data_IF_910893604201
#
_entry.id   IF_910893604201
#
_cell.length_a   1.000
_cell.length_b   1.000
_cell.length_c   1.000
_cell.angle_alpha   90.00
_cell.angle_beta   90.00
_cell.angle_gamma   90.00
#
_symmetry.space_group_name_H-M   'P 1'
#
loop_
_entity.id
_entity.type
_entity.pdbx_description
1 polymer ?
#
# COMPACT_ATOMS: atom_id res chain seq x y z
N UNK A 1 40.22 -27.49 41.14
CA UNK A 1 38.14 -27.89 40.12
C UNK A 1 37.54 -26.94 40.23
N UNK A 2 36.88 -26.41 39.56
CA UNK A 2 36.23 -26.09 38.63
C UNK A 2 35.84 -24.21 38.36
N UNK A 3 36.51 -23.50 38.98
CA UNK A 3 36.04 -21.95 38.88
C UNK A 3 35.72 -21.65 37.59
N UNK A 4 36.79 -22.10 36.37
CA UNK A 4 36.02 -21.85 34.95
C UNK A 4 35.03 -22.54 34.27
N UNK A 5 34.43 -23.73 34.61
CA UNK A 5 33.24 -24.05 34.21
C UNK A 5 31.93 -23.65 34.38
N UNK A 6 32.33 -22.67 35.33
CA UNK A 6 30.60 -22.08 36.17
C UNK A 6 30.39 -20.95 35.63
N UNK A 7 31.75 -19.95 35.26
CA UNK A 7 31.95 -19.00 34.54
C UNK A 7 31.21 -18.94 32.91
N UNK A 8 31.45 -19.58 32.22
CA UNK A 8 31.36 -19.95 30.59
C UNK A 8 30.51 -20.63 30.69
N UNK A 9 29.46 -21.34 31.70
CA UNK A 9 27.81 -21.34 31.66
C UNK A 9 26.53 -20.11 32.07
N UNK A 10 27.38 -19.16 33.02
CA UNK A 10 26.49 -18.50 32.91
C UNK A 10 26.56 -17.44 32.08
N UNK A 11 27.57 -17.09 31.13
CA UNK A 11 27.50 -16.44 29.76
C UNK A 11 26.71 -17.02 28.64
N UNK A 12 26.64 -18.10 28.57
CA UNK A 12 25.74 -18.94 27.98
C UNK A 12 24.51 -18.83 28.36
N UNK A 13 23.64 -18.52 29.63
CA UNK A 13 22.62 -18.49 30.41
C UNK A 13 22.33 -16.62 29.51
N UNK A 14 23.28 -15.98 30.00
CA UNK A 14 22.60 -14.77 29.37
C UNK A 14 22.84 -14.21 27.91
N UNK A 15 22.78 -14.83 27.35
CA UNK A 15 22.87 -14.99 25.68
C UNK A 15 21.31 -15.14 25.48
N UNK A 16 20.38 -15.78 25.69
CA UNK A 16 19.23 -16.99 25.58
C UNK A 16 18.33 -15.72 26.20
N UNK A 17 18.10 -14.64 27.04
CA UNK A 17 17.00 -13.81 27.56
C UNK A 17 17.58 -12.73 26.73
N UNK A 18 17.92 -11.99 25.72
CA UNK A 18 17.45 -10.84 24.91
C UNK A 18 15.99 -11.10 24.45
N UNK A 19 15.47 -10.25 25.11
CA UNK A 19 13.59 -9.84 24.49
C UNK A 19 14.29 -9.37 23.34
N UNK A 20 13.38 -10.77 21.87
CA UNK A 20 13.18 -9.73 20.84
C UNK A 20 12.57 -8.68 20.77
N UNK A 21 12.75 -7.18 21.07
CA UNK A 21 12.17 -5.95 20.78
C UNK A 21 11.32 -6.34 19.43
N UNK A 22 10.80 -6.75 19.21
CA UNK A 22 9.63 -6.54 18.22
C UNK A 22 9.30 -5.20 18.35
N UNK A 23 10.22 -4.37 17.58
CA UNK A 23 9.71 -3.32 17.38
C UNK A 23 8.19 -3.04 16.87
N UNK A 24 7.50 -2.85 17.47
CA UNK A 24 6.14 -2.72 17.71
C UNK A 24 6.17 -1.26 16.75
N UNK A 25 5.87 -1.84 15.39
CA UNK A 25 5.67 -0.53 14.20
C UNK A 25 4.40 0.58 14.93
N UNK A 26 4.88 1.59 15.76
CA UNK A 26 3.58 2.64 15.89
C UNK A 26 2.91 2.62 14.74
N UNK A 27 1.96 1.62 14.69
CA UNK A 27 0.75 2.12 13.18
C UNK A 27 0.19 3.68 13.39
N UNK A 28 0.36 4.36 12.85
CA UNK A 28 -0.03 6.06 12.93
C UNK A 28 -1.69 5.45 12.67
N UNK A 29 -2.37 6.30 13.48
CA UNK A 29 -3.84 6.24 13.40
C UNK A 29 -4.13 6.50 12.26
N UNK A 30 -5.09 6.01 11.98
CA UNK A 30 -6.25 6.48 10.39
C UNK A 30 -6.71 7.26 9.95
N UNK A 31 -6.97 8.67 10.97
CA UNK A 31 -6.75 9.80 10.24
C UNK A 31 -5.85 10.71 9.82
N UNK A 32 -4.46 10.10 10.03
CA UNK A 32 -3.06 10.47 9.71
C UNK A 32 -2.73 9.75 7.96
N UNK A 33 -3.95 8.71 8.05
CA UNK A 33 -3.15 7.88 6.36
C UNK A 33 -4.12 8.32 5.05
N UNK A 34 -3.00 8.95 4.49
CA UNK A 34 -3.86 9.07 2.70
C UNK A 34 -3.94 7.72 2.29
N UNK A 35 -5.12 7.79 2.20
CA UNK A 35 -6.18 6.39 1.29
C UNK A 35 -6.13 7.04 -0.49
N UNK A 36 -4.97 6.59 -0.89
CA UNK A 36 -5.66 6.99 -2.32
C UNK A 36 -6.17 5.43 -2.98
N UNK A 37 -7.07 5.55 -3.97
CA UNK A 37 -7.54 4.88 -4.79
C UNK A 37 -7.21 5.07 -6.57
N UNK A 38 -6.58 4.01 -7.08
CA UNK A 38 -6.38 4.52 -8.41
C UNK A 38 -7.10 3.89 -9.52
N UNK A 39 -7.93 3.09 -8.64
CA UNK A 39 -8.84 2.29 -9.83
C UNK A 39 -10.08 2.31 -9.13
N UNK A 40 -11.04 2.67 -10.48
CA UNK A 40 -12.47 3.20 -10.16
C UNK A 40 -13.41 1.52 -10.77
N UNK A 41 -13.85 1.07 -9.86
CA UNK A 41 -14.22 -0.16 -10.10
C UNK A 41 -15.98 -0.15 -9.70
N UNK A 42 -16.55 -0.86 -10.59
CA UNK A 42 -18.17 -1.24 -10.58
C UNK A 42 -18.62 -1.34 -9.23
N UNK A 43 -19.64 -0.92 -8.58
CA UNK A 43 -20.07 -1.73 -7.51
C UNK A 43 -19.64 -1.46 -6.48
N UNK A 44 -19.11 -2.14 -5.19
CA UNK A 44 -18.63 -1.74 -3.88
C UNK A 44 -17.15 -1.66 -4.01
N UNK A 45 -16.97 -0.22 -3.55
CA UNK A 45 -15.72 -0.21 -3.39
C UNK A 45 -14.50 -0.75 -2.43
N UNK A 46 -13.08 -1.03 -2.55
CA UNK A 46 -12.59 -1.88 -1.52
C UNK A 46 -12.26 -1.01 -0.15
N UNK A 47 -12.49 0.35 -0.78
CA UNK A 47 -12.46 1.59 0.01
C UNK A 47 -13.49 1.25 1.23
N UNK A 48 -14.52 1.20 1.07
CA UNK A 48 -15.55 1.23 1.96
C UNK A 48 -15.42 -0.28 3.02
N UNK A 49 -14.94 -1.27 2.76
CA UNK A 49 -14.16 -2.31 3.46
C UNK A 49 -13.68 -1.86 4.09
N UNK A 50 -12.11 -0.90 4.07
CA UNK A 50 -11.26 -0.93 4.49
C UNK A 50 -11.71 0.34 5.85
N UNK A 51 -12.75 1.58 5.10
CA UNK A 51 -12.45 2.26 6.00
C UNK A 51 -13.75 1.54 7.21
N UNK A 52 -14.51 1.00 7.16
CA UNK A 52 -15.67 0.77 7.98
C UNK A 52 -14.54 -0.31 9.51
N UNK A 53 -14.96 0.56 10.41
CA UNK A 53 -14.89 0.64 11.88
C UNK A 53 -13.15 0.54 11.74
N UNK A 54 -12.37 -0.48 12.15
CA UNK A 54 -10.54 -0.54 12.42
C UNK A 54 -10.16 -1.46 11.30
N UNK A 55 -11.07 -1.81 10.22
CA UNK A 55 -10.45 -2.84 9.24
C UNK A 55 -9.37 -2.29 8.14
N UNK A 56 -9.15 -1.36 8.43
CA UNK A 56 -8.03 -1.22 8.00
C UNK A 56 -6.55 -1.24 8.89
N UNK A 57 -6.81 -1.46 10.01
CA UNK A 57 -5.89 -2.13 10.78
C UNK A 57 -5.55 -3.49 11.16
N UNK A 58 -6.88 -4.02 10.98
CA UNK A 58 -6.67 -5.48 10.44
C UNK A 58 -6.23 -6.05 9.12
N UNK A 59 -6.29 -5.58 7.98
CA UNK A 59 -5.56 -5.75 6.89
C UNK A 59 -4.59 -5.16 7.03
N UNK A 60 -3.92 -4.33 7.50
CA UNK A 60 -2.27 -3.73 7.72
C UNK A 60 -1.53 -4.67 8.22
N UNK A 61 -2.13 -5.08 9.54
CA UNK A 61 -1.15 -6.35 10.14
C UNK A 61 -1.36 -7.86 9.65
N UNK A 62 -2.54 -7.48 8.87
CA UNK A 62 -2.46 -9.10 7.62
C UNK A 62 -1.36 -9.42 6.25
N UNK A 63 -0.69 -8.58 5.87
CA UNK A 63 0.70 -8.33 5.38
C UNK A 63 1.09 -9.24 6.05
N UNK A 64 1.51 -9.52 6.65
CA UNK A 64 1.93 -11.17 7.03
C UNK A 64 0.87 -12.45 7.66
N UNK A 65 0.64 -13.26 7.50
CA UNK A 65 -0.21 -14.60 7.87
C UNK A 65 -0.61 -14.43 9.17
N UNK A 66 -1.58 -14.08 9.55
CA UNK A 66 -1.89 -14.65 11.49
C UNK A 66 -3.20 -15.20 11.75
N UNK A 67 -3.10 -15.65 12.63
CA UNK A 67 -4.88 -15.98 13.21
C UNK A 67 -5.49 -14.60 13.94
N UNK A 68 -6.48 -15.01 14.49
CA UNK A 68 -7.32 -14.07 15.42
C UNK A 68 -6.85 -14.43 16.58
N UNK A 69 -6.46 -15.26 17.35
CA UNK A 69 -5.79 -14.92 18.74
C UNK A 69 -4.40 -14.66 18.49
N UNK A 70 -3.87 -14.39 17.27
CA UNK A 70 -2.30 -14.06 17.07
C UNK A 70 -2.31 -12.00 17.08
N UNK A 71 -3.75 -11.75 16.12
CA UNK A 71 -4.07 -10.28 16.10
C UNK A 71 -4.73 -9.48 17.41
N UNK A 72 -5.27 -10.71 18.43
CA UNK A 72 -6.10 -10.38 19.59
C UNK A 72 -4.70 -9.79 20.26
N UNK A 73 -3.45 -10.59 20.32
CA UNK A 73 -2.56 -10.82 21.51
C UNK A 73 -1.31 -9.63 20.89
N UNK A 74 -1.47 -9.04 19.77
CA UNK A 74 -0.79 -8.06 18.95
C UNK A 74 -1.63 -6.79 19.50
N UNK A 75 -2.60 -6.85 20.27
CA UNK A 75 -3.75 -6.05 20.23
C UNK A 75 -4.59 -5.01 19.35
N UNK A 76 -4.40 -5.87 18.42
CA UNK A 76 -5.51 -5.39 17.42
C UNK A 76 -7.04 -6.52 17.61
N UNK A 77 -7.69 -5.16 18.12
CA UNK A 77 -9.24 -5.95 18.04
C UNK A 77 -9.97 -6.14 16.87
N UNK A 78 -10.43 -7.53 16.70
CA UNK A 78 -11.05 -8.14 15.90
C UNK A 78 -11.68 -9.03 16.37
N UNK A 79 -12.65 -9.10 15.25
CA UNK A 79 -14.03 -10.14 15.31
C UNK A 79 -13.60 -11.41 13.99
N UNK A 80 -14.31 -12.43 14.63
CA UNK A 80 -14.02 -13.49 13.44
C UNK A 80 -14.98 -12.65 12.30
N UNK A 81 -16.87 -12.09 12.69
CA UNK A 81 -17.16 -11.37 12.12
C UNK A 81 -17.05 -10.27 10.69
N UNK A 82 -15.90 -9.83 11.46
CA UNK A 82 -15.00 -8.93 10.27
C UNK A 82 -14.20 -9.35 9.49
N UNK A 83 -13.31 -10.49 10.21
CA UNK A 83 -12.23 -11.10 9.49
C UNK A 83 -13.71 -11.82 7.93
N UNK A 84 -14.86 -12.46 8.37
CA UNK A 84 -15.55 -13.26 7.23
C UNK A 84 -15.82 -11.89 6.35
N UNK A 85 -16.28 -10.54 6.93
CA UNK A 85 -16.58 -9.32 5.88
C UNK A 85 -15.67 -9.08 5.04
N UNK A 86 -14.46 -9.03 5.39
CA UNK A 86 -13.01 -8.66 4.62
C UNK A 86 -12.57 -9.98 3.64
N UNK A 87 -13.01 -11.09 4.39
CA UNK A 87 -12.88 -12.29 3.27
C UNK A 87 -13.83 -12.39 2.05
N UNK A 88 -15.34 -12.12 2.46
CA UNK A 88 -16.10 -12.02 1.44
C UNK A 88 -15.55 -10.65 0.53
N UNK A 89 -15.40 -9.65 1.04
CA UNK A 89 -14.83 -8.17 -0.04
C UNK A 89 -13.55 -8.73 -0.91
N UNK A 90 -13.06 -9.91 -0.50
CA UNK A 90 -12.08 -10.02 -1.64
C UNK A 90 -10.79 -9.04 -0.78
N UNK A 91 -10.14 -9.12 0.18
CA UNK A 91 -9.53 -7.90 1.07
C UNK A 91 -8.53 -8.97 1.56
N UNK A 92 -8.92 -10.04 2.45
CA UNK A 92 -8.46 -11.07 2.67
C UNK A 92 -8.19 -12.53 2.26
N UNK A 93 -7.50 -13.80 2.51
CA UNK A 93 -7.85 -14.57 2.56
C UNK A 93 -7.81 -15.21 3.94
N UNK A 94 -7.95 -16.73 3.40
CA UNK A 94 -7.47 -17.89 4.92
C UNK A 94 -7.21 -19.23 4.23
N UNK A 95 -5.25 -19.26 4.45
CA UNK A 95 -4.81 -20.20 4.25
C UNK A 95 -4.42 -20.98 5.20
N UNK A 96 -4.41 -22.32 5.72
CA UNK A 96 -3.69 -22.96 6.71
C UNK A 96 -3.80 -22.44 8.24
N UNK A 97 -5.52 -22.06 7.99
CA UNK A 97 -6.14 -21.02 9.27
C UNK A 97 -5.56 -20.10 9.66
N UNK A 98 -4.35 -19.62 8.85
CA UNK A 98 -3.88 -17.97 9.19
C UNK A 98 -4.52 -17.51 8.10
N UNK A 99 -5.04 -16.05 8.36
CA UNK A 99 -5.30 -15.01 7.70
C UNK A 99 -4.61 -14.09 6.43
N UNK A 100 -4.83 -13.77 5.90
CA UNK A 100 -3.46 -13.34 4.88
C UNK A 100 -4.28 -11.52 3.95
N UNK A 101 -3.86 -10.53 4.08
CA UNK A 101 -3.89 -9.73 2.93
C UNK A 101 -4.06 -10.03 2.05
N UNK A 102 -4.53 -9.98 0.59
CA UNK A 102 -4.98 -10.63 -1.12
C UNK A 102 -4.56 -8.88 -1.60
N UNK A 103 -4.28 -7.52 -1.09
CA UNK A 103 -4.22 -6.56 -2.04
C UNK A 103 -2.70 -6.33 -0.95
N UNK A 104 -1.93 -5.18 -1.83
CA UNK A 104 -1.02 -4.92 -2.19
C UNK A 104 -1.06 -3.33 -0.89
N UNK A 105 -0.34 -3.26 -0.23
CA UNK A 105 -0.35 -2.83 0.85
C UNK A 105 1.09 -1.29 1.37
N UNK A 106 0.99 -0.33 1.31
CA UNK A 106 2.72 -0.04 0.99
C UNK A 106 2.44 1.09 2.52
N UNK A 107 3.88 0.79 3.24
CA UNK A 107 3.71 1.54 4.21
C UNK A 107 4.36 2.85 3.70
N UNK A 108 4.40 3.66 4.87
CA UNK A 108 5.28 5.19 4.33
C UNK A 108 6.44 5.20 3.50
N UNK A 109 7.44 4.34 3.93
CA UNK A 109 8.09 4.28 3.32
C UNK A 109 8.57 3.96 2.03
N UNK A 110 7.98 2.67 1.30
CA UNK A 110 8.03 1.98 0.43
C UNK A 110 6.61 3.49 -0.55
N UNK A 111 5.51 3.58 0.25
CA UNK A 111 4.78 4.89 -0.67
C UNK A 111 6.08 6.28 -0.68
N UNK A 112 6.80 6.28 0.14
CA UNK A 112 7.57 7.62 -0.22
C UNK A 112 8.65 7.64 -1.45
N UNK A 113 9.19 6.13 -1.28
CA UNK A 113 9.98 5.38 -2.32
C UNK A 113 9.38 5.56 -3.71
N UNK A 114 8.14 5.00 -3.64
CA UNK A 114 7.45 4.90 -5.09
C UNK A 114 6.88 6.03 -5.76
N UNK A 115 6.92 7.63 -4.84
CA UNK A 115 6.51 8.36 -4.90
C UNK A 115 7.80 9.31 -5.81
N UNK A 116 8.83 9.03 -5.26
CA UNK A 116 10.09 9.62 -5.78
C UNK A 116 10.00 9.05 -7.13
N UNK A 117 10.31 7.84 -7.36
CA UNK A 117 10.44 7.12 -8.61
C UNK A 117 9.57 7.71 -9.63
N UNK A 118 8.50 7.85 -9.53
CA UNK A 118 7.24 8.25 -10.38
C UNK A 118 7.83 9.65 -10.35
N UNK A 119 8.02 10.21 -9.83
CA UNK A 119 8.34 11.80 -10.03
C UNK A 119 10.07 12.13 -10.95
N UNK A 120 10.36 11.08 -10.95
CA UNK A 120 11.86 11.19 -11.84
C UNK A 120 11.55 11.00 -13.04
N UNK A 121 10.32 9.38 -13.11
CA UNK A 121 10.04 9.21 -14.58
C UNK A 121 9.05 10.18 -14.83
N UNK A 122 8.00 10.93 -14.57
CA UNK A 122 7.31 12.19 -14.90
C UNK A 122 8.13 13.18 -15.75
N UNK A 123 9.48 13.47 -14.61
CA UNK A 123 10.65 14.57 -15.17
C UNK A 123 10.89 14.15 -16.54
N UNK A 124 11.47 12.76 -16.71
CA UNK A 124 12.40 12.56 -17.76
C UNK A 124 10.96 12.55 -18.65
N UNK A 125 9.49 11.85 -18.60
CA UNK A 125 8.68 11.31 -19.91
C UNK A 125 8.45 13.31 -20.34
N UNK A 126 8.32 14.21 -19.25
CA UNK A 126 7.72 15.81 -19.83
C UNK A 126 9.31 16.21 -20.41
N UNK A 127 10.37 15.70 -20.12
CA UNK A 127 11.63 16.64 -20.86
C UNK A 127 11.79 16.11 -22.35
N UNK A 128 10.99 14.57 -22.29
CA UNK A 128 11.42 14.38 -23.77
C UNK A 128 10.00 14.60 -24.88
N UNK A 129 8.94 14.92 -24.22
CA UNK A 129 7.64 15.21 -24.79
C UNK A 129 7.37 17.21 -24.51
N UNK A 130 8.32 17.76 -24.04
CA UNK A 130 7.68 18.76 -23.61
C UNK A 130 7.29 19.62 -25.08
N UNK A 131 8.11 19.65 -26.40
CA UNK A 131 7.89 20.13 -27.78
C UNK A 131 6.45 19.63 -27.91
N UNK A 132 5.83 18.76 -27.86
CA UNK A 132 4.81 18.15 -28.31
C UNK A 132 3.36 18.58 -27.50
N UNK A 133 4.03 18.43 -25.93
CA UNK A 133 2.76 19.10 -25.26
C UNK A 133 2.53 20.57 -25.42
N UNK A 134 3.73 21.16 -25.95
CA UNK A 134 3.57 23.00 -26.36
C UNK A 134 2.42 23.21 -27.54
N UNK A 135 2.76 22.17 -28.16
CA UNK A 135 2.05 22.46 -29.55
C UNK A 135 1.03 22.03 -29.45
N UNK A 136 0.83 20.90 -28.64
CA UNK A 136 -0.86 20.76 -28.38
C UNK A 136 -1.64 21.52 -27.39
N UNK A 137 -1.05 21.99 -26.69
CA UNK A 137 -1.88 23.41 -25.66
C UNK A 137 -2.02 24.46 -26.41
N UNK A 138 -1.31 25.01 -28.05
CA UNK A 138 -1.45 26.14 -28.32
C UNK A 138 -2.53 25.71 -29.93
N UNK A 139 -2.44 24.26 -30.09
CA UNK A 139 -3.58 23.68 -30.80
C UNK A 139 -5.19 24.30 -30.14
N UNK A 140 -5.06 23.41 -29.05
CA UNK A 140 -6.11 23.59 -27.96
C UNK A 140 -6.69 25.02 -27.64
N UNK A 141 -5.77 25.62 -28.00
CA UNK A 141 -6.17 27.09 -27.26
C UNK A 141 -6.54 28.09 -28.63
N UNK A 142 -6.13 27.98 -30.21
CA UNK A 142 -6.71 28.53 -31.46
C UNK A 142 -7.80 27.48 -31.54
N UNK A 143 -8.18 26.37 -30.86
CA UNK A 143 -9.95 25.41 -30.80
C UNK A 143 -10.33 27.18 -29.98
N UNK A 144 -10.20 27.32 -29.33
CA UNK A 144 -11.03 27.64 -28.12
C UNK A 144 -11.38 27.31 -26.78
N UNK A 145 -10.30 26.14 -26.82
CA UNK A 145 -10.56 25.41 -25.56
C UNK A 145 -9.56 25.56 -24.22
N UNK A 146 -9.15 26.69 -24.48
CA UNK A 146 -7.75 27.10 -23.49
C UNK A 146 -8.34 26.19 -21.85
N UNK A 147 -9.50 26.90 -21.72
CA UNK A 147 -10.11 26.39 -20.40
C UNK A 147 -10.62 24.78 -20.02
N UNK A 148 -10.03 24.17 -21.16
CA UNK A 148 -9.84 22.94 -20.59
C UNK A 148 -8.84 22.08 -20.99
N UNK A 149 -7.99 22.96 -21.52
CA UNK A 149 -6.90 22.03 -22.15
C UNK A 149 -6.42 21.20 -21.07
N UNK A 150 -6.21 21.36 -19.61
CA UNK A 150 -6.07 20.42 -18.27
C UNK A 150 -7.00 19.15 -18.54
N UNK A 151 -8.04 19.41 -19.06
CA UNK A 151 -8.73 18.04 -18.92
C UNK A 151 -9.06 17.28 -20.58
N UNK A 152 -8.72 17.89 -21.19
CA UNK A 152 -8.19 17.24 -22.88
C UNK A 152 -7.39 16.68 -22.95
N UNK A 153 -5.96 17.44 -22.30
CA UNK A 153 -4.69 16.36 -22.17
C UNK A 153 -4.79 14.93 -21.04
N UNK A 154 -5.49 15.37 -19.87
CA UNK A 154 -5.07 14.63 -19.24
C UNK A 154 -6.69 13.07 -19.53
N UNK A 155 -7.55 14.04 -19.45
CA UNK A 155 -8.82 12.47 -19.90
C UNK A 155 -8.76 11.70 -21.25
N UNK A 156 -8.00 12.57 -21.93
CA UNK A 156 -8.16 11.88 -23.48
C UNK A 156 -7.45 11.65 -24.21
N UNK A 157 -6.02 12.21 -23.87
CA UNK A 157 -4.27 11.57 -24.01
C UNK A 157 -3.76 10.67 -23.14
N UNK A 158 -3.49 11.02 -21.93
CA UNK A 158 -2.71 10.36 -21.04
C UNK A 158 -3.71 9.08 -20.17
N UNK A 159 -5.02 9.25 -20.06
CA UNK A 159 -6.22 8.16 -19.72
C UNK A 159 -6.22 7.85 -20.12
N UNK A 160 -7.13 7.91 -21.77
CA UNK A 160 -7.67 7.11 -23.04
C UNK A 160 -6.62 6.41 -23.36
N UNK A 161 -6.02 7.17 -24.19
CA UNK A 161 -5.03 6.58 -25.36
C UNK A 161 -4.13 6.24 -25.09
N UNK A 162 -3.32 6.61 -23.88
CA UNK A 162 -2.03 6.02 -23.45
C UNK A 162 -1.87 4.34 -23.04
N UNK A 163 -3.11 4.31 -22.13
CA UNK A 163 -3.49 3.22 -21.87
C UNK A 163 -3.90 1.80 -23.36
N UNK A 164 -4.03 2.02 -23.95
CA UNK A 164 -4.51 1.51 -25.57
C UNK A 164 -3.25 1.12 -26.18
N UNK A 165 -1.83 2.17 -25.78
CA UNK A 165 -1.03 2.02 -26.68
C UNK A 165 -0.05 0.95 -25.37
N UNK A 166 0.03 1.07 -24.48
CA UNK A 166 0.89 0.26 -23.18
C UNK A 166 0.29 -1.32 -24.00
N UNK A 167 -0.92 -1.63 -23.62
CA UNK A 167 -1.70 -3.08 -23.89
C UNK A 167 -1.13 -4.02 -25.28
N UNK A 168 -0.19 -2.67 -25.98
CA UNK A 168 0.43 -3.26 -27.13
C UNK A 168 1.61 -3.47 -27.29
N UNK A 169 2.12 -3.91 -26.21
CA UNK A 169 4.08 -4.35 -26.24
C UNK A 169 3.83 -5.47 -24.98
N UNK A 170 2.62 -5.96 -24.58
CA UNK A 170 2.93 -7.81 -24.38
C UNK A 170 3.13 -8.83 -25.01
#
# INVERSE_FOLDING_TARGET
>A
MNKFKLSVLTIFLLSISLPRIQAQTNVRAYEKWEATQFVAVSGHQPEDYVLADNNWEIIYNLRTPHTLNELLKMGVKCSDSQLLLLEVGGLIDRTKGKWRCTIPILDEEQTTSLRNISKEIAKSMYSNTKSDFVSLVHTIKEMGFENNALSLVFSYLLDGRMWTKLVLFD
#
